data_IF_062748721015
#
_entry.id   IF_062748721015
#
_cell.length_a   1.000
_cell.length_b   1.000
_cell.length_c   1.000
_cell.angle_alpha   90.00
_cell.angle_beta   90.00
_cell.angle_gamma   90.00
#
_symmetry.space_group_name_H-M   'P 1'
#
loop_
_entity.id
_entity.type
_entity.pdbx_description
1 polymer ?
#
# COMPACT_ATOMS: atom_id res chain seq x y z
N UNK A 1 -7.08 -2.29 -1.99
CA UNK A 1 -6.20 -1.80 -3.18
C UNK A 1 -4.41 -1.60 -2.65
N UNK A 2 -4.45 -0.92 -1.85
CA UNK A 2 -2.86 -0.25 -1.33
C UNK A 2 -2.07 -1.55 -0.11
N UNK A 3 -2.69 -1.69 0.97
CA UNK A 3 -2.57 -3.25 1.66
C UNK A 3 -2.88 -4.20 1.21
N UNK A 4 -1.50 -5.51 1.57
CA UNK A 4 -2.37 -6.86 1.46
C UNK A 4 -3.31 -7.22 2.57
N UNK A 5 -3.22 -8.45 2.98
CA UNK A 5 -4.11 -9.15 3.79
C UNK A 5 -3.83 -8.74 5.28
N UNK A 6 -5.13 -8.41 6.17
CA UNK A 6 -4.58 -7.88 7.21
C UNK A 6 -5.84 -8.13 8.29
N UNK A 7 -5.83 -8.30 9.79
CA UNK A 7 -7.01 -8.15 10.76
C UNK A 7 -7.53 -7.35 10.71
N UNK A 8 -8.72 -6.63 11.03
CA UNK A 8 -9.62 -5.33 11.27
C UNK A 8 -8.87 -5.26 12.71
N UNK A 9 -8.55 -5.46 13.50
CA UNK A 9 -7.87 -4.87 14.53
C UNK A 9 -6.77 -4.23 14.75
N UNK A 10 -5.98 -4.46 13.19
CA UNK A 10 -4.90 -3.87 13.20
C UNK A 10 -4.91 -3.14 11.87
N UNK A 11 -5.99 -2.21 11.58
CA UNK A 11 -6.22 -1.28 10.92
C UNK A 11 -7.26 -0.09 11.79
N UNK A 12 -6.45 0.88 11.00
CA UNK A 12 -6.64 2.08 11.63
C UNK A 12 -7.29 3.46 10.84
N UNK A 13 -7.62 4.70 11.43
CA UNK A 13 -7.25 5.63 10.41
C UNK A 13 -6.97 6.82 11.10
N UNK A 14 -5.46 7.15 10.04
CA UNK A 14 -4.75 8.49 10.91
C UNK A 14 -5.12 9.43 10.58
N UNK A 15 -4.23 10.73 10.54
CA UNK A 15 -4.69 11.76 9.93
C UNK A 15 -4.14 11.97 8.48
N UNK A 16 -5.14 11.05 7.52
CA UNK A 16 -4.94 11.56 5.65
C UNK A 16 -5.07 10.19 5.35
N UNK A 17 -5.30 9.11 5.91
CA UNK A 17 -5.66 7.95 5.55
C UNK A 17 -5.25 6.45 6.42
N UNK A 18 -5.48 5.15 5.73
CA UNK A 18 -5.25 4.10 6.85
C UNK A 18 -4.07 4.11 7.32
N UNK A 19 -3.98 3.41 8.28
CA UNK A 19 -2.84 3.25 8.82
C UNK A 19 -2.66 1.70 9.63
N UNK A 20 -2.42 1.43 9.25
CA UNK A 20 -2.00 -0.59 9.47
C UNK A 20 -0.78 -0.77 10.13
N UNK A 21 -1.54 -1.19 11.42
CA UNK A 21 -0.32 -1.40 12.55
C UNK A 21 0.33 -2.43 12.82
N UNK A 22 0.14 -3.91 12.05
CA UNK A 22 0.86 -4.91 11.91
C UNK A 22 1.37 -5.20 10.76
N UNK A 23 2.52 -5.77 10.74
CA UNK A 23 3.41 -6.56 9.58
C UNK A 23 2.41 -7.43 8.23
N UNK A 24 2.76 -7.64 7.23
CA UNK A 24 2.16 -8.13 6.12
C UNK A 24 2.78 -9.29 5.57
N UNK A 25 3.44 -10.36 6.17
CA UNK A 25 4.62 -11.10 5.75
C UNK A 25 4.43 -11.58 4.79
N UNK A 26 3.42 -11.60 3.64
CA UNK A 26 3.05 -12.26 2.53
C UNK A 26 4.11 -11.58 1.47
N UNK A 27 4.48 -9.94 1.47
CA UNK A 27 5.01 -9.34 0.98
C UNK A 27 5.83 -8.33 1.36
N UNK A 28 6.02 -8.60 2.65
CA UNK A 28 7.53 -7.93 3.61
C UNK A 28 6.74 -6.76 3.83
N UNK A 29 5.91 -6.04 3.98
CA UNK A 29 5.22 -4.92 3.92
C UNK A 29 4.95 -4.70 5.66
N UNK A 30 5.97 -3.47 6.33
CA UNK A 30 5.89 -3.49 7.59
C UNK A 30 4.56 -2.87 8.00
N UNK A 31 5.19 -2.81 9.52
CA UNK A 31 3.91 -2.24 10.20
C UNK A 31 4.29 -0.95 10.20
N UNK A 32 3.06 -0.37 10.81
CA UNK A 32 2.73 1.33 11.10
C UNK A 32 2.79 2.35 10.02
N UNK A 33 2.15 1.80 8.87
CA UNK A 33 2.61 2.24 7.57
C UNK A 33 1.46 3.16 7.24
N UNK A 34 1.24 4.59 6.58
CA UNK A 34 0.50 5.31 6.54
C UNK A 34 -0.39 4.98 4.89
N UNK A 35 -1.22 4.79 4.10
CA UNK A 35 -1.62 4.94 2.88
C UNK A 35 -2.63 5.04 3.20
N UNK A 36 -2.97 5.54 1.21
CA UNK A 36 -4.20 6.07 0.68
C UNK A 36 -4.42 5.43 -0.91
N UNK A 37 -5.72 5.73 -1.87
CA UNK A 37 -6.10 5.41 -2.91
C UNK A 37 -6.54 6.46 -3.50
N UNK A 38 -6.70 7.40 -4.56
CA UNK A 38 -7.71 7.86 -5.82
C UNK A 38 -8.10 7.19 -6.82
N UNK A 39 -9.26 8.06 -7.04
CA UNK A 39 -9.91 8.02 -8.12
C UNK A 39 -9.27 7.55 -8.96
N UNK A 40 -8.52 7.51 -9.72
CA UNK A 40 -7.80 7.34 -10.85
C UNK A 40 -6.77 6.23 -10.48
N UNK A 41 -7.12 5.25 -9.86
CA UNK A 41 -6.34 4.36 -9.37
C UNK A 41 -4.49 4.73 -8.88
N UNK A 42 -5.04 5.64 -8.14
CA UNK A 42 -3.83 6.12 -7.74
C UNK A 42 -3.67 5.73 -6.35
N UNK A 43 -2.19 5.11 -5.99
CA UNK A 43 -2.19 4.70 -4.77
C UNK A 43 -0.45 5.24 -3.79
N UNK A 44 -0.62 5.34 -2.84
CA UNK A 44 0.61 6.43 -2.33
C UNK A 44 0.85 5.72 -0.90
N UNK A 45 1.85 5.84 -0.10
CA UNK A 45 1.97 5.05 0.86
C UNK A 45 3.55 5.61 1.84
N UNK A 46 3.20 5.64 3.06
CA UNK A 46 4.53 6.15 3.71
C UNK A 46 4.77 5.16 5.22
N UNK A 47 5.81 5.34 4.99
CA UNK A 47 6.39 4.24 6.03
C UNK A 47 7.75 4.92 7.20
N UNK A 48 7.83 5.54 7.65
CA UNK A 48 8.45 6.31 8.60
C UNK A 48 9.20 4.96 9.08
N UNK A 49 9.23 4.17 9.57
CA UNK A 49 10.41 2.89 10.15
C UNK A 49 11.28 3.17 9.23
N UNK A 50 10.84 2.48 7.88
CA UNK A 50 12.07 2.62 7.27
C UNK A 50 12.30 3.72 6.19
N UNK A 51 11.90 4.81 6.55
CA UNK A 51 12.41 6.22 6.36
C UNK A 51 11.80 6.47 4.59
N UNK A 52 10.81 5.89 3.90
CA UNK A 52 10.35 5.77 2.83
C UNK A 52 9.01 5.83 2.50
N UNK A 53 8.91 6.45 1.12
CA UNK A 53 7.37 7.08 0.37
C UNK A 53 7.76 6.15 -0.84
N UNK A 54 6.33 6.05 -1.56
CA UNK A 54 5.89 5.04 -2.39
C UNK A 54 4.79 5.88 -3.10
N UNK A 55 4.38 6.37 -4.52
CA UNK A 55 3.51 6.61 -5.30
C UNK A 55 3.43 5.54 -6.70
N UNK A 56 2.26 5.44 -6.74
CA UNK A 56 1.62 4.82 -8.17
C UNK A 56 0.39 5.05 -8.65
N UNK A 57 0.77 5.95 -9.89
CA UNK A 57 -0.85 6.64 -10.48
C UNK A 57 -0.83 6.13 -11.70
N UNK A 58 -2.03 6.53 -12.17
CA UNK A 58 -2.43 6.15 -13.50
C UNK A 58 -3.94 7.73 -14.07
N UNK A 59 -3.90 7.12 -14.91
CA UNK A 59 -5.49 8.43 -15.73
C UNK A 59 -6.38 7.38 -16.18
N UNK A 60 -6.79 6.39 -15.49
CA UNK A 60 -7.36 5.25 -15.62
C UNK A 60 -8.94 5.63 -14.71
N UNK A 61 -10.10 4.97 -15.51
CA UNK A 61 -10.83 5.02 -14.68
C UNK A 61 -11.85 3.96 -15.00
N UNK A 62 -12.38 3.37 -14.33
CA UNK A 62 -13.05 3.57 -13.08
C UNK A 62 -12.17 3.47 -11.81
N UNK A 63 -12.47 3.60 -10.64
CA UNK A 63 -11.22 2.97 -9.63
C UNK A 63 -11.51 1.63 -9.17
N UNK A 64 -10.36 0.97 -9.11
CA UNK A 64 -10.17 -0.67 -8.67
C UNK A 64 -10.13 -1.24 -9.93
N UNK A 65 -10.27 -0.51 -11.15
CA UNK A 65 -9.76 -1.37 -12.35
C UNK A 65 -8.82 -2.49 -12.31
N UNK A 66 -9.51 -3.80 -12.80
CA UNK A 66 -8.79 -4.93 -12.22
C UNK A 66 -7.31 -5.10 -13.05
N UNK A 67 -6.94 -4.55 -14.54
CA UNK A 67 -5.95 -4.93 -15.03
C UNK A 67 -4.71 -3.59 -13.88
N UNK A 68 -5.48 -2.45 -13.56
CA UNK A 68 -4.58 -1.74 -12.43
C UNK A 68 -4.21 -2.57 -11.46
N UNK A 69 -5.02 -3.02 -10.35
CA UNK A 69 -4.98 -3.54 -9.64
C UNK A 69 -3.73 -4.62 -9.51
N UNK A 70 -4.02 -5.47 -10.54
CA UNK A 70 -2.48 -6.56 -10.81
C UNK A 70 -1.44 -6.10 -11.10
N UNK A 71 -1.41 -4.58 -12.05
CA UNK A 71 -0.28 -4.12 -11.63
C UNK A 71 0.14 -3.60 -10.24
N UNK A 72 -0.44 -2.63 -9.79
CA UNK A 72 -0.56 -2.02 -8.43
C UNK A 72 -0.14 -3.25 -7.54
N UNK A 73 -0.76 -4.59 -7.33
CA UNK A 73 0.02 -5.88 -6.24
C UNK A 73 1.10 -5.97 -6.83
N UNK A 74 1.88 -5.99 -8.36
CA UNK A 74 2.66 -6.57 -8.38
C UNK A 74 3.97 -5.70 -7.85
N UNK A 75 3.68 -3.95 -8.29
CA UNK A 75 4.57 -3.14 -7.86
C UNK A 75 4.88 -3.05 -6.54
N UNK A 76 4.03 -3.23 -5.85
CA UNK A 76 3.55 -3.48 -4.08
C UNK A 76 4.99 -4.52 -3.89
N UNK A 77 4.61 -5.83 -4.73
CA UNK A 77 4.95 -7.21 -3.88
C UNK A 77 6.55 -6.98 -4.37
N UNK A 78 7.30 -6.58 -5.40
CA UNK A 78 8.50 -6.30 -6.24
C UNK A 78 8.94 -5.51 -5.06
N UNK A 79 8.54 -4.28 -4.94
CA UNK A 79 9.07 -2.70 -4.02
C UNK A 79 9.31 -3.71 -2.73
N UNK A 80 9.12 -4.24 -1.90
CA UNK A 80 8.92 -4.91 -0.84
C UNK A 80 9.88 -5.57 -0.25
N UNK A 81 9.78 -6.63 -1.14
CA UNK A 81 10.96 -7.69 -1.43
C UNK A 81 12.36 -7.63 -1.73
N UNK A 82 12.23 -6.46 -2.70
CA UNK A 82 13.52 -5.88 -2.97
C UNK A 82 14.35 -5.24 -2.15
N UNK A 83 13.41 -4.96 -1.03
CA UNK A 83 14.49 -4.33 0.22
C UNK A 83 15.18 -5.23 0.99
N UNK A 84 16.51 -5.34 0.75
CA UNK A 84 17.43 -6.64 0.99
C UNK A 84 17.68 -5.58 2.37
N UNK A 85 16.70 -5.81 3.18
CA UNK A 85 16.96 -5.63 4.89
C UNK A 85 17.34 -6.54 5.77
#
# INVERSE_FOLDING_TARGET
MVAGSIENKDVNHGLGGALFQAEIPEIHQPSEFLCWGGSSNIVWFLCRERGLAKFFETQISPFANEEVKEVVNAWKKDFWVGQGF
#
